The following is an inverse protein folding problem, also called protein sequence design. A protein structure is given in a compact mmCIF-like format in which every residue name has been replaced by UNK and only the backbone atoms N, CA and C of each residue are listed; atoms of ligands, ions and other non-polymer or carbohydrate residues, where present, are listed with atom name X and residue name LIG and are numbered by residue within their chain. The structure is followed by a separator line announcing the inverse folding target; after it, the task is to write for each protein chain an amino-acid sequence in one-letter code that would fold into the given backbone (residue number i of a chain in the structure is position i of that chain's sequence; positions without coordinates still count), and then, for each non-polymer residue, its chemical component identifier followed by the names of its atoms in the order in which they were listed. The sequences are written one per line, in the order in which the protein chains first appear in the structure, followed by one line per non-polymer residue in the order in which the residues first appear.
data_IF_149835302460
#
_entry.id   IF_149835302460
#
_cell.length_a   1.000
_cell.length_b   1.000
_cell.length_c   1.000
_cell.angle_alpha   90.00
_cell.angle_beta   90.00
_cell.angle_gamma   90.00
#
_symmetry.space_group_name_H-M   'P 1'
#
loop_
_entity.id
_entity.type
_entity.pdbx_description
1 polymer ?
#
# COMPACT_ATOMS: atom_id res chain seq x y z
N UNK A 1 12.77 13.85 2.44
CA UNK A 1 12.39 12.55 3.71
C UNK A 1 11.88 11.40 2.55
N UNK A 2 12.02 10.13 2.79
CA UNK A 2 11.86 8.76 1.96
C UNK A 2 11.76 9.01 0.36
N UNK A 3 13.21 8.83 0.15
CA UNK A 3 13.02 8.94 -1.73
C UNK A 3 14.37 7.52 -1.94
N UNK A 4 13.88 6.76 -2.96
CA UNK A 4 14.31 5.59 -3.03
C UNK A 4 14.73 5.84 -4.73
N UNK A 5 15.71 6.02 -5.46
CA UNK A 5 16.08 6.34 -7.06
C UNK A 5 15.88 5.09 -7.64
N UNK A 6 16.11 3.85 -7.30
CA UNK A 6 16.19 2.91 -7.85
C UNK A 6 14.70 2.05 -8.05
N UNK A 7 13.49 2.99 -7.75
CA UNK A 7 12.27 2.53 -8.40
C UNK A 7 11.77 3.64 -9.01
N UNK A 8 11.15 3.40 -10.34
CA UNK A 8 10.82 4.22 -11.18
C UNK A 8 9.40 5.91 -10.44
N UNK A 9 9.09 5.10 -9.40
CA UNK A 9 8.56 5.88 -8.55
C UNK A 9 8.86 5.97 -7.36
N UNK A 10 9.89 6.89 -6.97
CA UNK A 10 11.05 7.26 -6.29
C UNK A 10 10.48 7.28 -4.52
N UNK A 11 9.25 7.83 -4.56
CA UNK A 11 8.23 8.39 -3.29
C UNK A 11 7.25 6.81 -2.76
N UNK A 12 7.08 6.64 -1.48
CA UNK A 12 5.57 5.82 -1.19
C UNK A 12 4.41 6.31 -2.06
N UNK A 13 3.72 5.49 -2.64
CA UNK A 13 2.38 5.68 -2.86
C UNK A 13 1.55 5.16 -2.32
N UNK A 14 0.13 5.82 -2.48
CA UNK A 14 -1.22 5.10 -2.12
C UNK A 14 -1.91 5.33 -2.99
N UNK A 15 -2.35 4.17 -3.25
CA UNK A 15 -3.69 3.63 -4.54
C UNK A 15 -5.28 3.43 -3.89
N UNK A 16 -5.86 4.49 -4.63
CA UNK A 16 -7.77 4.01 -3.79
C UNK A 16 -8.53 3.25 -5.25
N UNK A 17 -7.99 1.91 -4.53
CA UNK A 17 -8.37 1.17 -5.62
C UNK A 17 -9.69 0.52 -5.99
N UNK A 18 -10.56 0.73 -5.08
CA UNK A 18 -12.09 0.50 -5.69
C UNK A 18 -13.12 1.32 -4.22
N UNK A 19 -13.97 1.50 -4.44
CA UNK A 19 -15.42 1.78 -3.94
C UNK A 19 -16.90 1.44 -3.77
N UNK A 20 -17.05 0.48 -3.65
CA UNK A 20 -18.20 -0.06 -3.27
C UNK A 20 -19.34 0.41 -2.15
N UNK A 21 -20.86 0.63 -2.77
CA UNK A 21 -21.77 1.37 -1.58
C UNK A 21 -23.17 1.83 -2.61
N UNK A 22 -23.74 1.42 -1.59
CA UNK A 22 -25.09 1.62 -2.26
C UNK A 22 -25.90 0.47 -3.09
N UNK A 23 -27.54 0.48 -3.28
CA UNK A 23 -27.55 -0.64 -3.98
C UNK A 23 -28.94 0.41 -4.85
N UNK A 24 -29.48 1.59 -4.71
CA UNK A 24 -30.34 1.79 -5.07
C UNK A 24 -30.47 3.35 -4.98
N UNK A 25 -30.70 3.79 -6.19
CA UNK A 25 -30.53 5.62 -6.47
C UNK A 25 -31.66 6.18 -5.82
N UNK A 26 -32.83 6.07 -5.43
CA UNK A 26 -33.62 6.74 -4.39
C UNK A 26 -33.83 6.32 -2.69
N UNK A 27 -32.53 5.73 -2.87
CA UNK A 27 -32.32 5.20 -1.15
C UNK A 27 -30.54 5.91 -0.99
N UNK A 28 -30.90 6.64 0.47
CA UNK A 28 -29.37 6.94 1.03
C UNK A 28 -28.72 5.52 1.58
N UNK A 29 -27.37 5.72 0.76
CA UNK A 29 -26.54 4.58 0.98
C UNK A 29 -26.33 3.82 2.67
N UNK A 30 -26.72 3.15 2.68
CA UNK A 30 -26.21 2.34 4.49
C UNK A 30 -24.95 2.42 4.72
N UNK A 31 -23.88 1.73 3.61
CA UNK A 31 -23.22 1.10 3.82
C UNK A 31 -21.82 1.31 2.23
N UNK A 32 -20.60 1.84 2.84
CA UNK A 32 -19.91 1.76 1.34
C UNK A 32 -18.61 1.12 2.39
N UNK A 33 -17.45 0.66 1.24
CA UNK A 33 -16.18 -0.16 1.08
C UNK A 33 -15.34 0.47 0.18
N UNK A 34 -13.92 0.75 0.88
CA UNK A 34 -13.07 1.36 0.24
C UNK A 34 -11.83 0.11 0.29
N UNK A 35 -11.85 -0.04 -0.96
CA UNK A 35 -10.32 -0.50 -0.80
C UNK A 35 -8.78 0.17 -1.20
N UNK A 36 -7.75 -0.11 -0.59
CA UNK A 36 -6.46 0.43 -1.03
C UNK A 36 -5.16 -0.11 -0.58
N UNK A 37 -4.29 0.31 -1.71
CA UNK A 37 -2.95 -0.55 -1.46
C UNK A 37 -2.11 1.03 -1.02
N UNK A 38 -1.46 0.49 -0.03
CA UNK A 38 -0.57 1.11 0.30
C UNK A 38 1.35 1.36 -0.08
N UNK A 39 2.32 1.63 -0.76
CA UNK A 39 3.47 0.96 -1.14
C UNK A 39 4.68 1.73 -0.34
N UNK A 40 4.91 1.41 0.44
CA UNK A 40 6.26 1.72 1.85
C UNK A 40 7.19 1.55 0.48
N UNK A 41 8.51 2.50 1.52
CA UNK A 41 10.19 2.49 0.92
C UNK A 41 10.25 1.43 1.83
N UNK A 42 11.71 0.87 1.91
CA UNK A 42 12.81 0.53 2.56
C UNK A 42 12.61 1.64 3.81
N UNK A 43 13.28 0.93 5.04
CA UNK A 43 12.93 2.29 5.82
C UNK A 43 12.16 2.52 6.83
N UNK A 44 10.56 2.64 6.22
CA UNK A 44 9.18 2.91 6.67
C UNK A 44 8.48 1.44 7.79
N UNK A 45 8.19 2.15 8.57
CA UNK A 45 7.47 1.28 9.55
C UNK A 45 6.06 0.79 8.78
N UNK A 46 5.53 -0.56 8.51
CA UNK A 46 4.69 -0.45 8.05
C UNK A 46 3.16 -0.47 8.89
N UNK A 47 3.42 -0.98 10.32
CA UNK A 47 2.17 -0.81 11.24
C UNK A 47 1.87 0.76 11.74
N UNK A 48 3.17 1.68 11.77
CA UNK A 48 3.14 3.01 12.29
C UNK A 48 2.44 3.80 10.82
N UNK A 49 2.85 3.36 9.85
CA UNK A 49 1.50 3.61 8.40
C UNK A 49 0.34 3.26 8.83
N UNK A 50 -0.24 2.23 9.50
CA UNK A 50 -1.57 1.57 9.62
C UNK A 50 -2.37 2.56 10.56
N UNK A 51 -1.22 2.60 11.84
CA UNK A 51 -1.80 3.26 13.29
C UNK A 51 -1.68 5.27 12.83
N UNK A 52 -1.14 6.15 11.77
CA UNK A 52 -1.62 7.20 11.54
C UNK A 52 -2.45 7.14 10.51
N UNK A 53 -2.47 5.83 9.37
CA UNK A 53 -4.10 5.93 9.00
C UNK A 53 -5.82 5.83 9.79
N UNK A 54 -5.53 4.93 11.07
CA UNK A 54 -6.25 4.67 12.09
C UNK A 54 -6.91 6.21 12.79
N UNK A 55 -5.74 6.92 13.12
CA UNK A 55 -5.59 8.25 13.41
C UNK A 55 -6.12 9.40 12.97
N UNK A 56 -5.99 9.45 11.37
CA UNK A 56 -6.65 10.14 10.69
C UNK A 56 -8.45 10.12 10.20
N UNK A 57 -8.29 8.49 10.32
CA UNK A 57 -10.01 8.18 10.21
C UNK A 57 -10.98 8.55 11.53
N UNK A 58 -10.26 8.61 12.92
CA UNK A 58 -11.28 8.36 14.07
C UNK A 58 -11.97 10.02 13.87
N UNK A 59 -11.28 10.95 13.71
CA UNK A 59 -12.10 12.16 13.51
C UNK A 59 -13.33 12.81 12.51
N UNK A 60 -13.08 11.62 11.39
CA UNK A 60 -13.95 11.82 10.41
C UNK A 60 -14.99 10.65 10.96
N UNK A 61 -14.79 9.68 11.21
CA UNK A 61 -16.15 8.89 11.99
C UNK A 61 -16.95 9.76 12.92
N UNK A 62 -16.39 10.45 14.32
CA UNK A 62 -17.23 11.59 14.34
C UNK A 62 -17.56 12.45 14.21
N UNK A 63 -16.90 13.43 13.24
CA UNK A 63 -17.51 14.17 12.79
C UNK A 63 -18.92 14.02 12.01
N UNK A 64 -18.82 12.87 10.70
CA UNK A 64 -19.78 12.00 10.21
C UNK A 64 -20.92 11.21 10.93
N UNK A 65 -20.88 11.06 12.08
CA UNK A 65 -21.65 10.01 13.15
C UNK A 65 -21.61 8.93 12.39
N UNK A 66 -20.87 8.01 11.59
CA UNK A 66 -20.97 6.82 10.57
C UNK A 66 -19.56 6.16 11.62
N UNK A 67 -19.87 4.45 11.65
CA UNK A 67 -18.45 3.66 12.28
C UNK A 67 -17.42 3.69 10.96
N UNK A 68 -16.46 3.29 11.06
CA UNK A 68 -15.34 3.45 10.29
C UNK A 68 -14.45 1.93 10.50
N UNK A 69 -15.19 0.57 9.83
CA UNK A 69 -14.25 -0.60 10.26
C UNK A 69 -13.03 -0.21 9.24
N UNK A 70 -11.35 -0.53 9.85
CA UNK A 70 -10.39 -0.63 9.06
C UNK A 70 -9.39 -1.75 9.12
N UNK A 71 -9.73 -2.81 8.11
CA UNK A 71 -8.77 -4.27 8.48
C UNK A 71 -7.59 -4.40 7.21
N UNK A 72 -6.86 -5.18 7.51
CA UNK A 72 -6.00 -5.80 6.47
C UNK A 72 -6.91 -6.18 5.03
N UNK A 73 -6.77 -6.50 4.03
CA UNK A 73 -7.07 -7.40 3.07
C UNK A 73 -6.36 -8.95 2.96
N UNK A 74 -5.01 -8.88 3.66
CA UNK A 74 -4.22 -9.91 3.26
C UNK A 74 -3.54 -9.71 4.32
N UNK A 75 -2.61 -10.65 4.39
CA UNK A 75 -1.49 -10.47 5.64
C UNK A 75 -0.22 -9.73 5.02
N UNK A 76 0.71 -8.91 5.90
CA UNK A 76 1.73 -8.07 5.74
C UNK A 76 2.69 -8.66 4.49
N UNK A 77 2.85 -8.33 3.79
CA UNK A 77 4.50 -8.57 3.04
C UNK A 77 5.81 -7.12 3.59
N UNK A 78 6.84 -7.77 3.98
CA UNK A 78 7.63 -7.08 4.43
C UNK A 78 8.30 -6.17 3.01
N UNK A 79 9.14 -5.46 2.96
CA UNK A 79 9.85 -4.80 1.69
C UNK A 79 10.84 -5.35 1.73
N UNK A 80 11.33 -5.91 0.93
CA UNK A 80 12.11 -6.79 0.36
C UNK A 80 13.01 -6.31 -0.84
N UNK A 81 14.55 -6.41 -0.37
CA UNK A 81 15.69 -5.86 -1.56
C UNK A 81 16.63 -7.26 -1.76
N UNK A 82 17.15 -7.55 -2.68
CA UNK A 82 18.60 -8.41 -2.49
C UNK A 82 19.99 -6.97 -3.03
N UNK A 83 20.70 -8.17 -2.97
CA UNK A 83 22.26 -7.00 -3.15
C UNK A 83 22.40 -7.88 -4.73
N UNK A 84 22.78 -7.02 -5.64
CA UNK A 84 23.12 -6.32 -6.89
C UNK A 84 24.59 -7.68 -7.29
N UNK A 85 25.41 -8.04 -6.16
CA UNK A 85 26.00 -9.18 -6.42
C UNK A 85 25.92 -10.40 -6.03
N UNK A 86 24.63 -10.56 -5.33
CA UNK A 86 24.62 -11.95 -5.13
C UNK A 86 24.68 -12.92 -6.14
N UNK A 87 24.77 -14.39 -6.09
CA UNK A 87 24.85 -15.01 -7.05
C UNK A 87 23.62 -15.49 -7.33
N UNK A 88 22.40 -15.14 -6.78
CA UNK A 88 21.11 -15.72 -7.26
C UNK A 88 21.17 -14.25 -8.36
N UNK A 89 21.28 -13.03 -8.35
CA UNK A 89 21.09 -12.18 -9.11
C UNK A 89 21.99 -12.57 -10.48
N UNK A 90 23.27 -12.67 -10.16
CA UNK A 90 23.99 -12.62 -11.43
C UNK A 90 23.96 -13.95 -11.72
N UNK A 91 23.31 -15.00 -11.70
CA UNK A 91 22.89 -16.22 -12.25
C UNK A 91 21.15 -16.33 -12.94
N UNK A 92 20.64 -15.26 -12.55
CA UNK A 92 18.83 -15.22 -13.03
C UNK A 92 19.93 -14.24 -14.14
N UNK A 93 20.55 -12.93 -14.09
CA UNK A 93 21.05 -11.93 -15.11
C UNK A 93 21.71 -12.51 -16.14
N UNK A 94 22.58 -13.68 -15.64
CA UNK A 94 23.70 -14.45 -16.80
C UNK A 94 22.62 -15.53 -18.07
N UNK A 95 21.36 -16.65 -16.99
CA UNK A 95 20.25 -17.29 -17.92
C UNK A 95 19.81 -16.39 -18.50
N UNK A 96 19.00 -14.69 -18.13
CA UNK A 96 18.02 -13.97 -19.22
C UNK A 96 18.39 -13.16 -20.13
N UNK A 97 19.57 -12.73 -19.31
CA UNK A 97 20.38 -11.60 -20.82
C UNK A 97 19.85 -10.38 -20.18
N UNK A 98 19.13 -10.14 -18.89
CA UNK A 98 18.72 -9.07 -18.48
C UNK A 98 19.20 -8.28 -17.12
N UNK A 99 19.70 -7.20 -16.78
CA UNK A 99 19.95 -6.51 -16.01
C UNK A 99 19.21 -6.83 -14.75
N UNK A 100 19.16 -6.97 -13.70
CA UNK A 100 18.57 -6.79 -12.12
C UNK A 100 18.09 -5.38 -11.93
N UNK A 101 16.53 -4.89 -12.10
CA UNK A 101 16.16 -3.87 -11.66
C UNK A 101 15.14 -3.65 -10.71
N UNK A 102 14.81 -2.91 -9.88
CA UNK A 102 13.61 -2.66 -8.58
C UNK A 102 12.53 -2.89 -9.39
N UNK A 103 11.64 -3.52 -9.23
CA UNK A 103 10.15 -3.60 -9.40
C UNK A 103 8.81 -2.93 -8.81
#
# INVERSE_FOLDING_TARGET
EYRNPQFTVPQPTLNLGCIHGGDNPNRICGQCSLEFDLRPLPGMDPEALRAAIRQKLQPLAELHQVQIDYAPLFPECAPFEQVADAELVRVAERLTGHTAAAV
#
